data_IF_619949678440
#
_entry.id   IF_619949678440
#
_cell.length_a   1.000
_cell.length_b   1.000
_cell.length_c   1.000
_cell.angle_alpha   90.00
_cell.angle_beta   90.00
_cell.angle_gamma   90.00
#
_symmetry.space_group_name_H-M   'P 1'
#
loop_
_entity.id
_entity.type
_entity.pdbx_description
1 polymer ?
#
# COMPACT_ATOMS: atom_id res chain seq x y z
N UNK A 1 -2.33 2.13 -22.67
CA UNK A 1 -3.44 3.69 -22.55
C UNK A 1 -3.12 4.30 -20.99
N UNK A 2 -2.68 3.43 -20.36
CA UNK A 2 -2.93 3.97 -18.41
C UNK A 2 -1.59 4.97 -18.28
N UNK A 3 -0.56 4.13 -19.23
CA UNK A 3 1.11 4.85 -19.22
C UNK A 3 1.00 6.67 -19.67
N UNK A 4 0.40 6.24 -20.82
CA UNK A 4 -0.12 8.07 -21.53
C UNK A 4 -0.75 9.07 -20.70
N UNK A 5 -1.96 8.33 -20.22
CA UNK A 5 -2.47 9.69 -19.49
C UNK A 5 -1.88 9.78 -18.01
N UNK A 6 -1.22 8.90 -17.32
CA UNK A 6 -0.39 8.83 -16.50
C UNK A 6 1.01 9.96 -16.64
N UNK A 7 1.68 9.65 -17.97
CA UNK A 7 2.52 10.91 -18.51
C UNK A 7 2.09 11.87 -18.55
N UNK A 8 0.87 12.07 -19.52
CA UNK A 8 -0.24 13.94 -19.22
C UNK A 8 -0.14 14.16 -17.85
N UNK A 9 -0.84 13.33 -16.80
CA UNK A 9 -1.01 13.81 -15.62
C UNK A 9 0.02 14.29 -14.81
N UNK A 10 1.44 13.89 -15.20
CA UNK A 10 2.53 14.34 -14.69
C UNK A 10 3.08 15.07 -15.13
N UNK A 11 3.02 15.88 -15.89
CA UNK A 11 3.08 16.69 -17.52
C UNK A 11 4.52 16.64 -17.94
N UNK A 12 4.83 15.72 -18.28
CA UNK A 12 5.80 15.00 -19.29
C UNK A 12 5.92 15.30 -20.28
N UNK A 13 4.47 15.54 -21.40
CA UNK A 13 4.37 15.88 -22.68
C UNK A 13 4.29 17.46 -22.57
N UNK A 14 5.08 17.85 -23.76
CA UNK A 14 4.85 19.34 -24.54
C UNK A 14 4.38 19.62 -25.76
N UNK A 15 3.16 20.30 -25.63
CA UNK A 15 3.58 21.01 -27.51
C UNK A 15 2.05 21.24 -27.33
N UNK A 16 1.13 21.57 -28.84
CA UNK A 16 0.13 22.14 -28.86
C UNK A 16 -1.01 21.29 -28.60
N UNK A 17 -0.64 19.76 -29.48
CA UNK A 17 -2.15 19.21 -28.93
C UNK A 17 -1.93 18.49 -27.45
N UNK A 18 -1.06 18.29 -26.75
CA UNK A 18 -1.06 17.61 -25.82
C UNK A 18 -1.82 18.91 -24.77
N UNK A 19 -1.59 20.30 -24.83
CA UNK A 19 -2.33 21.78 -24.27
C UNK A 19 -3.61 21.51 -24.31
N UNK A 20 -3.69 21.63 -25.56
CA UNK A 20 -5.45 21.11 -25.76
C UNK A 20 -6.64 19.94 -24.49
N UNK A 21 -5.63 18.48 -24.83
CA UNK A 21 -5.93 18.06 -24.34
C UNK A 21 -5.85 18.12 -22.49
N UNK A 22 -4.72 18.71 -22.04
CA UNK A 22 -4.75 19.44 -20.67
C UNK A 22 -5.49 19.84 -20.47
N UNK A 23 -5.98 21.27 -20.60
CA UNK A 23 -7.24 21.77 -20.75
C UNK A 23 -8.32 21.12 -20.89
N UNK A 24 -8.80 20.01 -21.90
CA UNK A 24 -10.28 19.21 -21.35
C UNK A 24 -10.33 18.40 -20.01
N UNK A 25 -8.90 17.58 -19.92
CA UNK A 25 -8.54 17.18 -18.71
C UNK A 25 -8.91 18.35 -17.36
N UNK A 26 -8.43 19.22 -17.57
CA UNK A 26 -8.66 20.00 -16.79
C UNK A 26 -10.10 20.30 -15.72
N UNK A 27 -10.53 20.69 -17.04
CA UNK A 27 -12.28 20.92 -17.03
C UNK A 27 -13.06 19.66 -16.20
N UNK A 28 -12.32 18.54 -16.80
CA UNK A 28 -13.30 17.22 -16.54
C UNK A 28 -12.97 17.21 -14.93
N UNK A 29 -11.65 17.43 -14.36
CA UNK A 29 -11.25 17.82 -13.00
C UNK A 29 -11.84 18.27 -12.70
N UNK A 30 -12.40 20.04 -12.82
CA UNK A 30 -13.18 20.54 -12.02
C UNK A 30 -14.54 20.01 -11.63
N UNK A 31 -15.27 19.11 -12.76
CA UNK A 31 -16.39 18.24 -12.66
C UNK A 31 -16.24 17.44 -11.22
N UNK A 32 -14.81 16.54 -11.49
CA UNK A 32 -15.41 15.01 -10.56
C UNK A 32 -14.50 16.02 -8.87
N UNK A 33 -14.15 17.10 -9.02
CA UNK A 33 -13.82 17.70 -7.87
C UNK A 33 -15.35 18.38 -7.38
N UNK A 34 -16.37 18.60 -7.87
CA UNK A 34 -17.66 19.17 -7.39
C UNK A 34 -18.33 18.14 -7.16
N UNK A 35 -18.20 16.31 -7.48
CA UNK A 35 -18.61 15.53 -7.89
C UNK A 35 -18.61 14.92 -6.44
N UNK A 36 -17.28 14.56 -6.46
CA UNK A 36 -16.86 14.57 -4.91
C UNK A 36 -16.74 15.32 -4.00
N UNK A 37 -17.19 16.16 -4.46
CA UNK A 37 -17.36 17.03 -2.85
C UNK A 37 -18.86 17.16 -2.20
N UNK A 38 -19.79 17.00 -2.97
CA UNK A 38 -21.32 16.59 -3.45
C UNK A 38 -21.47 15.21 -2.35
N UNK A 39 -20.29 14.50 -2.81
CA UNK A 39 -20.77 12.98 -2.27
C UNK A 39 -20.42 13.13 -1.11
N UNK A 40 -19.25 13.36 -1.07
CA UNK A 40 -18.48 13.33 0.59
C UNK A 40 -19.14 14.04 1.29
N UNK A 41 -20.22 15.45 1.15
CA UNK A 41 -21.02 16.57 1.65
C UNK A 41 -22.47 15.40 2.20
N UNK A 42 -22.90 14.66 1.22
CA UNK A 42 -24.25 14.61 1.65
C UNK A 42 -23.61 12.94 2.57
N UNK A 43 -22.52 12.20 2.33
CA UNK A 43 -22.31 10.88 3.20
C UNK A 43 -21.95 11.43 4.71
N UNK A 44 -21.70 12.60 4.77
CA UNK A 44 -20.89 13.40 5.87
C UNK A 44 -22.19 14.05 6.95
N UNK A 45 -23.45 13.83 6.32
CA UNK A 45 -24.80 14.26 7.44
C UNK A 45 -24.91 13.51 7.76
N UNK A 46 -24.90 12.04 7.45
CA UNK A 46 -25.68 10.78 8.20
C UNK A 46 -24.87 9.88 8.53
N UNK A 47 -23.73 10.29 9.66
CA UNK A 47 -22.49 9.72 9.83
C UNK A 47 -22.70 8.43 10.84
N UNK A 48 -22.38 7.61 10.62
CA UNK A 48 -22.30 5.88 11.27
C UNK A 48 -20.87 6.00 12.52
N UNK A 49 -21.03 5.65 13.53
CA UNK A 49 -20.91 5.28 14.82
C UNK A 49 -20.57 3.74 14.64
N UNK A 50 -19.37 3.25 14.47
CA UNK A 50 -19.31 1.75 14.96
C UNK A 50 -18.89 1.26 16.57
N UNK A 51 -19.27 -0.02 16.88
CA UNK A 51 -19.34 -0.62 18.24
C UNK A 51 -17.82 -0.47 18.46
N UNK A 52 -16.73 -0.57 17.82
CA UNK A 52 -15.44 -0.82 18.44
C UNK A 52 -14.99 0.74 17.68
N UNK A 53 -13.73 0.75 17.81
CA UNK A 53 -12.51 1.62 17.62
C UNK A 53 -12.62 1.88 16.38
N UNK A 54 -11.88 3.03 15.64
CA UNK A 54 -11.97 3.04 14.15
C UNK A 54 -10.52 4.05 13.39
N UNK A 55 -10.02 3.08 12.82
CA UNK A 55 -8.36 3.96 12.65
C UNK A 55 -8.68 3.57 11.22
N UNK A 56 -8.75 4.71 10.58
CA UNK A 56 -8.47 4.84 9.32
C UNK A 56 -6.65 4.98 8.94
N UNK A 57 -6.40 4.05 7.68
CA UNK A 57 -5.25 4.52 6.95
C UNK A 57 -5.23 4.79 5.82
N UNK A 58 -5.35 5.81 4.48
CA UNK A 58 -5.69 6.11 3.69
C UNK A 58 -4.84 7.26 2.94
N UNK A 59 -5.08 7.64 1.71
CA UNK A 59 -4.17 8.13 1.04
C UNK A 59 -5.53 9.38 -0.02
N UNK A 60 -4.78 10.25 -0.31
CA UNK A 60 -5.10 11.58 -0.90
C UNK A 60 -4.67 11.08 -3.08
N UNK A 61 -3.94 10.56 -3.00
CA UNK A 61 -3.45 10.58 -4.25
C UNK A 61 -3.73 8.61 -4.98
N UNK A 62 -3.77 8.87 -6.43
CA UNK A 62 -3.87 7.31 -7.09
C UNK A 62 -1.85 7.28 -7.01
N UNK A 63 -2.17 5.93 -6.53
CA UNK A 63 -0.90 5.20 -6.27
C UNK A 63 -0.60 4.44 -5.32
N UNK A 64 0.29 3.51 -5.29
CA UNK A 64 1.26 2.71 -3.86
C UNK A 64 1.88 4.04 -2.99
N UNK A 65 1.38 4.18 -2.22
CA UNK A 65 1.79 5.25 -0.84
C UNK A 65 1.82 4.67 0.28
N UNK A 66 2.07 3.04 0.34
CA UNK A 66 3.00 2.59 1.53
C UNK A 66 1.65 2.49 2.46
N UNK A 67 0.89 2.60 2.04
CA UNK A 67 -0.58 2.04 3.14
C UNK A 67 -0.50 0.59 3.64
N UNK A 68 -0.07 -0.43 2.85
CA UNK A 68 -0.20 -1.64 3.22
C UNK A 68 0.90 -1.94 4.61
N UNK A 69 2.19 -1.34 4.38
CA UNK A 69 3.27 -1.63 4.92
C UNK A 69 2.73 -0.94 6.67
N UNK A 70 2.29 0.50 6.58
CA UNK A 70 1.55 0.83 7.54
C UNK A 70 0.46 0.40 8.67
N UNK A 71 -0.25 -0.02 7.53
CA UNK A 71 -1.15 -1.13 8.30
C UNK A 71 -0.40 -1.76 9.33
N UNK A 72 -0.01 -2.75 8.46
CA UNK A 72 1.07 -3.75 8.69
C UNK A 72 1.90 -3.74 10.27
N UNK A 73 1.90 -2.45 10.18
CA UNK A 73 2.82 -1.84 11.59
C UNK A 73 1.76 -1.31 12.65
N UNK A 74 0.87 -0.87 12.51
CA UNK A 74 -0.56 -0.63 13.33
C UNK A 74 -0.48 -2.23 13.32
N UNK A 75 -1.00 -3.10 13.18
CA UNK A 75 -1.59 -4.29 13.19
C UNK A 75 -0.35 -4.86 14.70
N UNK A 76 0.91 -5.01 14.10
CA UNK A 76 1.76 -5.49 15.25
C UNK A 76 1.90 -4.51 16.45
N UNK A 77 1.98 -3.58 16.46
CA UNK A 77 2.26 -2.53 17.64
C UNK A 77 0.91 -2.65 18.03
N UNK A 78 -0.28 -2.63 17.98
CA UNK A 78 -1.72 -3.16 18.69
C UNK A 78 -2.12 -5.03 19.07
N UNK A 79 -1.72 -5.43 18.06
CA UNK A 79 -1.48 -6.96 18.71
C UNK A 79 -0.84 -7.07 19.89
N UNK A 80 0.71 -6.49 19.93
CA UNK A 80 1.72 -6.86 21.02
C UNK A 80 0.74 -6.08 22.53
N UNK A 81 -0.38 -5.12 22.47
CA UNK A 81 -0.82 -4.83 23.33
C UNK A 81 -1.76 -5.87 24.02
N UNK A 82 -2.22 -6.81 23.00
CA UNK A 82 -3.31 -7.55 23.29
C UNK A 82 -4.48 -7.36 22.76
N UNK A 83 -4.86 -6.11 22.06
CA UNK A 83 -6.12 -5.49 20.78
C UNK A 83 -6.60 -6.85 20.34
N UNK A 84 -7.95 -6.85 20.59
CA UNK A 84 -8.72 -7.84 18.99
C UNK A 84 -8.80 -6.81 18.06
N UNK A 85 -8.12 -6.90 16.81
CA UNK A 85 -8.27 -6.13 15.67
C UNK A 85 -8.65 -6.38 14.47
N UNK A 86 -9.19 -6.31 13.39
CA UNK A 86 -9.74 -6.95 12.50
C UNK A 86 -9.02 -5.58 11.27
N UNK A 87 -9.12 -6.21 10.00
CA UNK A 87 -8.88 -5.31 9.06
C UNK A 87 -9.96 -5.17 7.94
N UNK A 88 -10.55 -4.06 7.64
CA UNK A 88 -11.38 -4.03 6.49
C UNK A 88 -10.84 -3.11 5.39
N UNK A 89 -10.78 -4.18 4.04
CA UNK A 89 -10.19 -3.83 2.60
C UNK A 89 -11.19 -4.09 1.53
N UNK A 90 -11.28 -3.22 0.61
CA UNK A 90 -12.41 -3.57 -0.59
C UNK A 90 -12.13 -4.43 -1.35
N UNK A 91 -10.84 -5.29 -0.98
CA UNK A 91 -10.87 -5.62 -2.56
C UNK A 91 -10.48 -5.25 -3.84
N UNK A 92 -9.53 -4.74 -4.02
CA UNK A 92 -9.44 -4.07 -5.25
C UNK A 92 -8.34 -5.42 -6.65
N UNK A 93 -9.56 -5.28 -7.39
CA UNK A 93 -9.49 -6.10 -8.45
C UNK A 93 -9.69 -7.54 -8.16
N UNK A 94 -10.44 -8.09 -7.22
CA UNK A 94 -10.87 -9.41 -6.90
C UNK A 94 -11.99 -9.84 -8.14
N UNK A 95 -11.87 -11.21 -8.06
CA UNK A 95 -12.92 -11.55 -9.41
C UNK A 95 -14.09 -12.12 -8.78
N UNK A 96 -14.53 -12.33 -9.40
CA UNK A 96 -16.20 -12.01 -8.87
C UNK A 96 -16.36 -13.98 -8.90
N UNK A 97 -17.11 -14.53 -7.44
CA UNK A 97 -17.23 -16.05 -7.67
C UNK A 97 -17.97 -17.47 -8.52
N UNK A 98 -18.27 -16.06 -9.18
CA UNK A 98 -19.50 -16.99 -10.35
C UNK A 98 -18.40 -17.94 -11.38
N UNK A 99 -17.38 -18.09 -11.87
CA UNK A 99 -16.83 -18.61 -12.63
C UNK A 99 -16.44 -19.90 -12.12
N UNK A 100 -17.06 -21.06 -12.29
CA UNK A 100 -17.01 -22.39 -11.57
C UNK A 100 -15.23 -23.43 -11.75
N UNK A 101 -14.58 -22.22 -11.81
CA UNK A 101 -13.05 -22.85 -11.61
C UNK A 101 -12.88 -22.35 -9.76
N UNK A 102 -11.51 -23.47 -9.48
CA UNK A 102 -11.24 -23.02 -8.48
C UNK A 102 -10.65 -21.96 -8.00
N UNK A 103 -11.52 -21.05 -7.46
CA UNK A 103 -10.32 -19.55 -7.21
C UNK A 103 -9.78 -19.65 -5.89
N UNK A 104 -8.90 -18.88 -5.69
CA UNK A 104 -7.77 -18.97 -5.00
C UNK A 104 -8.04 -18.23 -3.87
N UNK A 105 -8.09 -18.23 -2.58
CA UNK A 105 -8.32 -16.97 -1.60
C UNK A 105 -7.70 -15.43 -2.08
N UNK A 106 -6.28 -15.64 -2.70
CA UNK A 106 -6.07 -14.44 -3.56
C UNK A 106 -6.58 -13.70 -4.55
N UNK A 107 -7.24 -14.81 -5.13
CA UNK A 107 -8.15 -13.86 -6.45
C UNK A 107 -9.78 -13.53 -5.98
N UNK A 108 -9.86 -13.80 -4.66
CA UNK A 108 -11.14 -13.81 -3.72
C UNK A 108 -10.78 -12.24 -3.44
N UNK A 109 -9.95 -12.28 -2.63
CA UNK A 109 -9.71 -10.69 -1.84
C UNK A 109 -8.49 -10.27 -2.10
N UNK A 110 -7.86 -9.87 -3.14
CA UNK A 110 -7.25 -9.07 -3.91
C UNK A 110 -6.06 -9.14 -2.84
N UNK A 111 -4.10 -8.67 -4.00
CA UNK A 111 -3.30 -8.63 -3.07
C UNK A 111 -3.04 -8.18 -1.62
N UNK A 112 -3.20 -6.86 -1.42
CA UNK A 112 -3.44 -6.41 -0.04
C UNK A 112 -4.14 -7.16 0.54
N UNK A 113 -5.30 -7.22 0.64
CA UNK A 113 -5.57 -8.13 2.21
C UNK A 113 -5.31 -9.36 1.95
N UNK A 114 -4.57 -9.92 1.15
CA UNK A 114 -4.26 -11.50 0.97
C UNK A 114 -2.70 -11.50 2.16
N UNK A 115 -1.83 -10.22 1.30
CA UNK A 115 -0.81 -10.28 2.12
C UNK A 115 -0.67 -10.31 3.51
N UNK A 116 -1.99 -9.11 3.77
CA UNK A 116 -1.98 -9.22 5.76
C UNK A 116 -2.62 -10.38 6.19
N UNK A 117 -3.66 -11.12 5.29
CA UNK A 117 -4.43 -12.32 6.13
C UNK A 117 -3.05 -13.10 6.17
N UNK A 118 -1.77 -13.32 5.19
CA UNK A 118 -1.12 -14.35 5.19
C UNK A 118 0.06 -13.89 6.90
N UNK A 119 0.23 -12.73 6.58
CA UNK A 119 1.53 -12.17 7.55
C UNK A 119 0.87 -12.08 8.84
N UNK A 120 0.07 -11.98 9.19
CA UNK A 120 -1.33 -11.91 10.64
C UNK A 120 -2.55 -12.91 10.50
N UNK A 121 -2.20 -14.27 10.73
CA UNK A 121 -3.08 -15.17 10.62
C UNK A 121 -3.99 -15.32 11.64
N UNK A 122 -3.84 -14.68 12.52
CA UNK A 122 -4.81 -14.01 13.95
C UNK A 122 -5.78 -13.14 13.33
N UNK A 123 -5.38 -12.37 12.91
CA UNK A 123 -6.20 -11.41 12.54
C UNK A 123 -7.04 -11.56 11.39
N UNK A 124 -8.59 -10.81 11.66
CA UNK A 124 -9.39 -11.17 10.52
C UNK A 124 -9.19 -10.28 9.94
N UNK A 125 -9.33 -10.35 8.10
CA UNK A 125 -9.67 -9.59 7.45
C UNK A 125 -10.48 -9.76 6.29
N UNK A 126 -11.45 -8.71 6.35
CA UNK A 126 -12.64 -8.70 5.71
C UNK A 126 -12.68 -7.72 4.72
N UNK A 127 -13.05 -8.62 3.66
CA UNK A 127 -13.50 -7.76 1.88
C UNK A 127 -14.99 -7.80 1.56
N UNK A 128 -15.31 -6.47 2.08
CA UNK A 128 -16.52 -5.81 1.67
C UNK A 128 -16.64 -4.59 1.28
N UNK A 129 -17.32 -4.32 0.11
CA UNK A 129 -17.52 -3.44 -0.67
C UNK A 129 -18.25 -2.16 0.52
N UNK A 130 -19.17 -2.43 1.47
CA UNK A 130 -19.94 -1.86 2.46
C UNK A 130 -19.19 -2.10 3.92
N UNK A 131 -18.18 -1.01 4.07
CA UNK A 131 -17.44 -1.22 5.19
C UNK A 131 -18.08 -1.14 6.26
N UNK A 132 -19.18 -0.23 6.58
CA UNK A 132 -20.21 -0.77 7.68
C UNK A 132 -20.98 -1.69 8.21
N UNK A 133 -21.35 -2.70 7.14
CA UNK A 133 -21.56 -4.12 7.23
C UNK A 133 -20.18 -5.26 7.55
N UNK A 134 -18.96 -4.54 7.06
CA UNK A 134 -17.42 -5.70 7.58
C UNK A 134 -17.40 -5.12 8.71
N UNK A 135 -17.43 -3.76 8.93
CA UNK A 135 -17.35 -3.71 10.76
C UNK A 135 -18.06 -4.18 11.83
N UNK A 136 -19.59 -3.95 11.18
CA UNK A 136 -20.49 -5.21 11.71
C UNK A 136 -20.33 -6.56 12.17
N UNK A 137 -19.66 -6.75 11.55
CA UNK A 137 -19.75 -8.78 11.08
C UNK A 137 -18.24 -8.83 11.70
N UNK A 138 -17.16 -8.12 11.43
CA UNK A 138 -16.14 -8.19 12.45
C UNK A 138 -16.38 -8.33 14.01
N UNK A 139 -16.84 -7.06 14.94
CA UNK A 139 -17.67 -7.00 16.04
C UNK A 139 -18.25 -8.43 16.27
N UNK A 140 -19.28 -8.68 15.53
CA UNK A 140 -19.91 -9.63 15.74
C UNK A 140 -19.32 -11.56 16.21
N UNK A 141 -18.64 -11.38 14.95
CA UNK A 141 -18.19 -12.90 14.67
C UNK A 141 -16.84 -12.92 15.85
N UNK A 142 -15.71 -11.76 15.92
CA UNK A 142 -14.69 -12.22 16.32
C UNK A 142 -14.39 -11.11 17.82
N UNK A 143 -15.95 -10.45 18.05
CA UNK A 143 -15.40 -9.80 18.95
C UNK A 143 -14.59 -8.77 19.25
N UNK A 144 -13.92 -8.13 17.92
CA UNK A 144 -12.76 -7.15 18.03
C UNK A 144 -13.06 -5.40 18.22
N UNK A 145 -12.17 -5.11 19.08
CA UNK A 145 -12.64 -3.85 19.88
C UNK A 145 -12.01 -2.60 18.56
N UNK A 146 -10.92 -3.39 17.84
CA UNK A 146 -10.51 -2.13 16.89
C UNK A 146 -10.46 -2.63 15.35
N UNK A 147 -11.18 -1.74 14.48
CA UNK A 147 -11.35 -1.61 13.22
C UNK A 147 -10.31 -1.52 12.30
N UNK A 148 -9.28 -1.60 11.74
CA UNK A 148 -8.60 -0.69 10.86
C UNK A 148 -9.27 -1.04 9.33
N UNK A 149 -9.39 0.23 8.80
CA UNK A 149 -9.86 1.26 7.34
C UNK A 149 -8.74 0.63 6.37
N UNK A 150 -8.47 -0.27 5.68
CA UNK A 150 -7.58 -0.22 4.55
C UNK A 150 -8.25 0.55 3.30
N UNK A 151 -7.23 1.50 2.71
CA UNK A 151 -8.14 2.35 1.68
C UNK A 151 -8.86 3.07 2.88
N UNK A 152 -9.04 3.76 3.92
CA UNK A 152 -10.63 4.43 4.47
C UNK A 152 -10.48 6.15 4.30
N UNK A 153 -9.19 6.73 3.75
CA UNK A 153 -9.83 8.25 4.23
C UNK A 153 -10.91 8.40 3.09
N UNK A 154 -11.23 8.03 2.16
CA UNK A 154 -12.70 8.20 1.04
C UNK A 154 -13.76 7.73 1.92
N UNK A 155 -13.41 7.09 3.23
CA UNK A 155 -14.81 6.35 3.92
C UNK A 155 -15.80 7.67 5.02
N UNK A 156 -16.08 8.31 4.29
CA UNK A 156 -17.03 9.52 4.70
C UNK A 156 -17.84 9.45 5.40
N UNK A 157 -18.75 8.54 5.28
CA UNK A 157 -19.66 8.08 6.22
C UNK A 157 -19.28 7.12 7.90
N UNK A 158 -18.38 6.74 7.84
CA UNK A 158 -18.39 6.31 8.88
C UNK A 158 -17.29 7.26 9.90
N UNK A 159 -17.50 7.07 11.16
CA UNK A 159 -17.19 8.11 11.97
C UNK A 159 -15.75 7.51 12.35
N UNK A 160 -14.44 8.15 12.38
CA UNK A 160 -13.19 7.40 12.35
C UNK A 160 -12.70 8.02 14.05
N UNK A 161 -12.35 7.36 15.08
CA UNK A 161 -11.08 7.63 15.98
C UNK A 161 -10.01 8.02 15.49
N UNK A 162 -9.31 7.46 14.58
CA UNK A 162 -8.07 8.41 13.99
C UNK A 162 -7.77 8.30 12.82
N UNK A 163 -7.33 9.48 11.73
CA UNK A 163 -7.74 9.44 10.57
C UNK A 163 -6.47 9.32 9.58
N UNK A 164 -5.71 8.32 9.49
CA UNK A 164 -4.05 8.48 9.40
C UNK A 164 -4.22 8.65 7.84
N UNK A 165 -3.28 9.39 6.94
CA UNK A 165 -2.84 9.85 6.05
C UNK A 165 -1.79 9.49 5.06
N UNK A 166 -1.13 8.61 4.70
CA UNK A 166 -0.13 8.28 4.03
C UNK A 166 0.14 8.97 2.62
N UNK A 167 1.37 9.61 3.03
CA UNK A 167 1.69 10.91 1.79
C UNK A 167 3.33 10.07 0.94
N UNK A 168 3.34 9.96 -0.38
CA UNK A 168 4.42 9.85 -0.72
C UNK A 168 5.63 10.71 -0.70
N UNK A 169 6.44 10.91 0.30
CA UNK A 169 7.19 12.48 0.31
C UNK A 169 8.20 12.47 -0.92
N UNK A 170 8.14 11.17 -2.25
CA UNK A 170 9.08 11.68 -3.39
C UNK A 170 7.90 12.46 -4.32
N UNK A 171 6.52 12.34 -4.09
CA UNK A 171 5.76 12.47 -5.35
C UNK A 171 4.45 13.29 -4.72
N UNK A 172 4.22 13.93 -3.98
CA UNK A 172 3.34 13.92 -2.71
C UNK A 172 1.69 14.25 -3.04
N UNK A 173 1.84 14.98 -4.34
CA UNK A 173 0.35 15.53 -4.89
C UNK A 173 0.57 15.62 -6.15
N UNK A 174 1.47 15.57 -7.24
CA UNK A 174 1.44 14.97 -8.46
C UNK A 174 1.50 16.25 -8.83
N UNK A 175 0.73 16.86 -9.80
CA UNK A 175 0.68 18.19 -10.54
C UNK A 175 -0.02 18.71 -9.84
N UNK A 176 -1.08 18.48 -8.00
CA UNK A 176 -1.91 19.43 -7.86
C UNK A 176 -3.47 19.49 -8.52
N UNK A 177 -3.45 18.42 -9.30
CA UNK A 177 -4.41 18.89 -10.14
C UNK A 177 -5.68 17.25 -9.83
N UNK A 178 -6.76 17.24 -9.79
CA UNK A 178 -7.54 16.57 -9.22
C UNK A 178 -7.68 15.52 -10.75
N UNK A 179 -8.31 14.10 -10.40
CA UNK A 179 -8.28 13.00 -11.54
C UNK A 179 -9.40 13.67 -12.25
N UNK A 180 -9.29 13.41 -13.77
CA UNK A 180 -8.48 12.81 -14.90
C UNK A 180 -7.04 13.76 -15.39
N UNK A 181 -6.96 14.78 -14.72
CA UNK A 181 -5.68 15.61 -14.99
C UNK A 181 -4.93 15.54 -14.28
N UNK A 182 -5.00 15.30 -13.23
CA UNK A 182 -3.67 14.75 -12.16
C UNK A 182 -3.86 13.44 -11.57
N UNK A 183 -3.37 12.99 -10.21
CA UNK A 183 -3.65 11.95 -9.44
C UNK A 183 -4.35 12.44 -8.27
N UNK A 184 -4.66 13.63 -7.93
CA UNK A 184 -5.54 13.51 -6.81
C UNK A 184 -6.74 12.84 -6.89
N UNK A 185 -7.26 12.64 -5.84
CA UNK A 185 -8.54 11.74 -5.45
C UNK A 185 -9.66 12.71 -4.77
N UNK A 186 -8.84 13.40 -4.13
CA UNK A 186 -9.92 14.37 -3.15
C UNK A 186 -9.03 16.06 -3.02
N UNK A 187 -9.37 16.71 -3.24
CA UNK A 187 -9.07 18.05 -3.11
C UNK A 187 -8.26 18.09 -1.64
N UNK A 188 -6.90 19.10 -1.99
CA UNK A 188 -5.69 18.99 -0.72
C UNK A 188 -6.38 19.93 0.40
N UNK A 189 -7.68 20.82 0.36
CA UNK A 189 -8.61 20.52 1.49
C UNK A 189 -9.51 19.86 2.26
N UNK A 190 -9.01 19.08 1.46
CA UNK A 190 -9.79 17.27 2.06
C UNK A 190 -8.95 16.71 3.59
N UNK A 191 -7.44 17.34 3.15
CA UNK A 191 -6.56 16.86 4.33
C UNK A 191 -6.67 17.50 5.42
N UNK A 192 -7.58 18.26 5.97
CA UNK A 192 -7.84 18.70 7.15
C UNK A 192 -8.63 17.95 7.77
N UNK A 193 -9.08 16.97 7.47
CA UNK A 193 -9.50 15.59 8.35
C UNK A 193 -8.91 14.81 9.09
N UNK A 194 -7.42 14.50 8.09
CA UNK A 194 -6.47 14.16 9.16
C UNK A 194 -6.01 14.26 10.58
N UNK A 195 -6.05 13.09 11.12
CA UNK A 195 -5.21 13.28 12.24
C UNK A 195 -4.01 12.99 12.59
N UNK A 196 -3.15 12.41 11.49
CA UNK A 196 -1.87 12.00 11.40
C UNK A 196 -1.05 12.08 9.89
N UNK A 197 -0.49 12.66 9.22
CA UNK A 197 0.46 12.61 7.99
C UNK A 197 1.68 11.67 8.26
N UNK A 198 1.22 10.75 7.40
CA UNK A 198 2.72 9.76 7.71
C UNK A 198 3.08 10.15 6.23
N UNK A 199 4.79 10.43 6.04
CA UNK A 199 5.38 10.94 5.05
C UNK A 199 6.26 9.69 4.73
N UNK A 200 5.50 8.93 4.22
CA UNK A 200 6.33 7.63 3.59
C UNK A 200 7.45 7.80 2.15
N UNK A 201 7.91 6.50 2.52
CA UNK A 201 9.47 6.40 1.10
C UNK A 201 10.56 8.21 1.68
N UNK A 202 10.40 8.36 3.09
CA UNK A 202 11.08 9.49 2.97
C UNK A 202 12.74 8.84 2.89
N UNK A 203 13.51 9.45 2.54
CA UNK A 203 14.95 9.29 2.15
C UNK A 203 15.73 10.19 3.43
N UNK A 204 16.48 9.56 4.08
CA UNK A 204 17.96 10.49 4.92
C UNK A 204 18.10 11.68 4.05
N UNK A 205 18.68 11.53 3.41
CA UNK A 205 18.92 13.19 2.30
C UNK A 205 17.59 13.99 2.00
N UNK A 206 16.39 13.31 1.73
CA UNK A 206 15.36 14.17 1.70
C UNK A 206 14.95 15.26 2.03
N UNK A 207 15.07 16.54 1.69
CA UNK A 207 14.27 17.88 2.27
C UNK A 207 12.85 17.42 2.46
N UNK A 208 12.75 17.63 3.45
CA UNK A 208 11.02 17.45 3.41
C UNK A 208 10.48 18.74 4.37
N UNK A 209 10.95 19.28 4.63
CA UNK A 209 10.75 20.41 5.46
C UNK A 209 9.43 21.45 4.44
N UNK A 210 9.43 21.67 3.28
CA UNK A 210 9.13 22.38 2.37
C UNK A 210 7.06 21.46 2.34
N UNK A 211 7.09 20.72 2.86
CA UNK A 211 6.35 19.33 2.54
C UNK A 211 5.49 19.32 3.88
N UNK A 212 6.00 19.63 4.55
CA UNK A 212 5.79 19.22 6.35
C UNK A 212 5.35 20.85 6.63
N UNK A 213 5.64 22.26 5.67
CA UNK A 213 5.28 23.33 5.95
C UNK A 213 3.91 23.57 5.47
N UNK A 214 3.75 23.03 4.01
CA UNK A 214 2.68 22.76 3.48
C UNK A 214 0.98 22.34 3.91
N UNK A 215 1.49 20.90 4.75
CA UNK A 215 0.93 20.20 5.62
C UNK A 215 0.72 20.86 7.11
N UNK A 216 1.35 21.68 7.18
CA UNK A 216 1.05 22.34 8.54
C UNK A 216 0.33 23.79 8.32
N UNK A 217 0.27 24.05 7.42
CA UNK A 217 -0.44 25.42 6.52
C UNK A 217 -2.23 24.85 6.25
N UNK A 218 -2.13 22.94 5.56
CA UNK A 218 -3.26 22.69 5.77
C UNK A 218 -4.05 22.23 6.86
N UNK A 219 -3.38 21.79 7.69
CA UNK A 219 -3.70 20.95 8.63
C UNK A 219 -2.53 21.21 10.10
N UNK A 220 -2.62 22.81 11.11
CA UNK A 220 -1.67 22.24 11.61
C UNK A 220 -2.31 21.52 13.17
N UNK A 221 -3.21 21.21 13.24
CA UNK A 221 -3.76 19.98 14.32
C UNK A 221 -3.26 18.45 14.29
N UNK A 222 -2.91 18.44 13.19
CA UNK A 222 -2.49 17.08 12.47
C UNK A 222 -0.65 16.43 12.99
N UNK A 223 -0.78 15.68 13.89
CA UNK A 223 0.85 15.11 14.10
C UNK A 223 1.46 14.21 12.46
N UNK A 224 2.67 15.13 12.23
CA UNK A 224 3.10 14.96 11.13
C UNK A 224 4.12 13.78 11.23
N UNK A 225 4.56 12.61 10.81
CA UNK A 225 5.68 12.06 11.25
C UNK A 225 6.45 11.20 9.89
N UNK A 226 7.60 11.16 9.75
CA UNK A 226 8.32 10.45 8.89
C UNK A 226 8.55 8.81 8.97
N UNK A 227 9.04 8.39 7.57
CA UNK A 227 8.72 7.07 7.54
C UNK A 227 9.66 7.01 6.46
N UNK A 228 10.28 5.22 6.14
CA UNK A 228 10.46 4.86 5.34
C UNK A 228 10.40 2.97 5.22
N UNK A 229 10.55 2.44 3.82
CA UNK A 229 10.90 1.37 3.94
C UNK A 229 11.85 0.66 4.60
N UNK A 230 12.39 -0.28 5.71
CA UNK A 230 13.48 -0.61 5.60
C UNK A 230 12.81 -2.20 5.42
N UNK A 231 14.58 -2.76 4.83
CA UNK A 231 14.34 -4.60 4.57
C UNK A 231 14.54 -4.86 5.87
N UNK A 232 13.82 -5.76 6.34
CA UNK A 232 13.35 -6.98 7.32
C UNK A 232 13.56 -8.40 7.66
N UNK A 233 14.49 -8.77 6.28
CA UNK A 233 14.61 -10.12 5.85
C UNK A 233 14.24 -10.83 4.82
N UNK A 234 14.95 -11.75 4.48
CA UNK A 234 14.10 -12.90 3.41
C UNK A 234 13.63 -13.68 4.10
N UNK A 235 12.43 -14.53 2.92
CA UNK A 235 12.17 -15.97 3.75
C UNK A 235 11.37 -16.58 2.26
N UNK A 236 11.50 -18.20 2.19
CA UNK A 236 11.42 -19.08 1.28
C UNK A 236 10.17 -19.28 1.01
N UNK A 237 9.52 -18.94 -0.25
CA UNK A 237 8.14 -18.41 -0.66
C UNK A 237 7.31 -19.95 -0.38
N UNK A 238 8.51 -21.04 -0.28
CA UNK A 238 7.28 -22.70 0.03
C UNK A 238 7.58 -22.61 1.59
N UNK A 239 8.43 -22.04 2.32
CA UNK A 239 8.79 -22.38 4.05
C UNK A 239 8.61 -20.60 4.42
N UNK A 240 7.71 -20.28 4.90
CA UNK A 240 7.90 -18.98 5.28
C UNK A 240 8.66 -18.55 6.84
N UNK A 241 8.22 -19.84 7.32
CA UNK A 241 9.06 -19.77 9.01
C UNK A 241 10.65 -19.96 8.85
N UNK A 242 11.49 -20.00 7.32
CA UNK A 242 12.90 -20.19 6.84
C UNK A 242 13.14 -18.97 6.56
N UNK A 243 13.68 -18.26 7.55
CA UNK A 243 13.97 -16.86 7.61
C UNK A 243 15.66 -16.70 7.33
N UNK A 244 16.40 -15.93 6.38
CA UNK A 244 17.68 -15.64 5.99
C UNK A 244 18.27 -13.98 6.59
N UNK A 245 19.16 -13.62 6.92
CA UNK A 245 20.05 -12.45 7.03
C UNK A 245 20.52 -11.99 5.43
N UNK A 246 21.13 -10.74 5.24
CA UNK A 246 21.62 -10.20 4.30
C UNK A 246 23.18 -11.28 4.45
N UNK A 247 23.62 -11.13 5.63
CA UNK A 247 25.26 -11.64 5.60
C UNK A 247 24.74 -12.98 4.80
N UNK A 248 23.82 -14.15 4.80
CA UNK A 248 23.78 -15.68 3.93
C UNK A 248 24.03 -15.22 2.78
N UNK A 249 23.29 -14.37 1.79
CA UNK A 249 23.60 -13.44 0.39
C UNK A 249 24.47 -12.99 0.43
N UNK A 250 25.07 -12.32 0.93
CA UNK A 250 26.42 -11.26 0.83
C UNK A 250 27.55 -12.48 -0.18
N UNK A 251 27.75 -11.43 -1.36
CA UNK A 251 28.70 -12.20 -2.40
C UNK A 251 27.85 -13.10 -3.16
N UNK A 252 26.72 -13.53 -3.21
CA UNK A 252 26.14 -14.40 -3.93
C UNK A 252 25.49 -13.29 -4.74
N UNK A 253 25.34 -14.23 -6.25
CA UNK A 253 24.43 -13.06 -7.36
C UNK A 253 23.02 -13.87 -7.22
N UNK A 254 22.28 -12.59 -7.37
CA UNK A 254 20.46 -12.73 -7.26
C UNK A 254 20.01 -12.76 -8.65
N UNK A 255 19.09 -13.60 -9.09
CA UNK A 255 18.11 -13.19 -10.13
C UNK A 255 16.98 -12.43 -9.68
N UNK A 256 16.26 -11.28 -9.93
CA UNK A 256 15.21 -10.93 -9.58
C UNK A 256 13.97 -10.96 -10.44
N UNK A 257 13.11 -10.96 -9.45
CA UNK A 257 11.87 -10.87 -10.51
C UNK A 257 10.54 -9.99 -10.01
N UNK A 258 9.76 -9.19 -10.18
CA UNK A 258 8.66 -8.22 -9.93
C UNK A 258 7.44 -7.43 -10.74
N UNK A 259 6.74 -7.31 -9.84
CA UNK A 259 5.75 -6.64 -11.14
C UNK A 259 4.65 -5.60 -10.13
N UNK A 260 5.64 -4.50 -9.67
CA UNK A 260 5.35 -3.54 -8.82
C UNK A 260 5.65 -2.49 -9.46
N UNK A 261 5.22 -0.76 -9.05
CA UNK A 261 5.31 0.47 -9.65
C UNK A 261 6.37 0.65 -9.35
N UNK A 262 7.69 0.24 -8.65
CA UNK A 262 9.04 1.18 -8.15
C UNK A 262 10.19 -0.15 -8.53
N UNK A 263 10.01 -0.83 -9.67
CA UNK A 263 11.10 -1.89 -9.55
C UNK A 263 12.54 -1.30 -9.39
N UNK A 264 12.79 -0.39 -9.31
CA UNK A 264 14.15 0.21 -9.53
C UNK A 264 14.54 0.46 -7.77
N UNK A 265 13.66 1.11 -7.32
CA UNK A 265 13.63 0.79 -6.00
C UNK A 265 13.98 -0.45 -5.14
N UNK A 266 13.26 -1.32 -5.50
CA UNK A 266 13.49 -3.58 -5.09
C UNK A 266 14.82 -3.42 -5.56
N UNK A 267 15.62 -3.49 -6.80
CA UNK A 267 16.60 -3.14 -7.10
C UNK A 267 17.96 -3.00 -6.66
N UNK A 268 17.87 -1.55 -5.92
CA UNK A 268 18.64 -0.58 -4.73
C UNK A 268 18.39 -1.07 -3.77
N UNK A 269 17.45 -1.65 -3.45
CA UNK A 269 17.57 -2.01 -1.73
C UNK A 269 18.18 -3.96 -1.71
N UNK A 270 18.11 -4.53 -2.62
CA UNK A 270 18.71 -5.50 -2.87
C UNK A 270 20.18 -5.67 -3.16
N UNK A 271 20.81 -4.50 -3.94
CA UNK A 271 21.80 -4.10 -4.17
C UNK A 271 22.53 -3.20 -2.65
N UNK A 272 21.89 -2.52 -1.61
CA UNK A 272 22.29 -2.39 -1.02
C UNK A 272 22.78 -3.04 0.60
N UNK A 273 22.40 -3.89 0.18
CA UNK A 273 22.44 -5.64 1.11
C UNK A 273 23.59 -5.89 0.64
N UNK A 274 24.77 -5.54 -0.33
CA UNK A 274 25.43 -6.65 -0.89
C UNK A 274 25.19 -7.90 -1.72
N UNK A 275 24.40 -8.20 -2.38
CA UNK A 275 24.09 -9.18 -3.20
C UNK A 275 24.13 -8.29 -4.55
N UNK A 276 24.91 -9.53 -5.43
CA UNK A 276 25.06 -8.66 -6.52
C UNK A 276 23.96 -9.09 -7.70
N UNK A 277 23.02 -8.61 -8.21
CA UNK A 277 21.89 -8.41 -9.34
C UNK A 277 22.87 -8.89 -10.38
N UNK A 278 22.47 -10.04 -10.95
CA UNK A 278 23.03 -11.02 -11.71
C UNK A 278 22.14 -10.87 -13.29
N UNK A 279 20.53 -10.45 -12.95
CA UNK A 279 19.77 -10.13 -13.91
C UNK A 279 18.30 -9.95 -13.55
N UNK A 280 16.99 -9.66 -13.95
CA UNK A 280 15.91 -8.86 -13.46
C UNK A 280 14.64 -9.58 -14.84
N UNK A 281 13.86 -10.09 -14.28
CA UNK A 281 12.77 -9.91 -14.90
C UNK A 281 11.71 -9.00 -14.59
N UNK A 282 11.30 -7.89 -15.02
CA UNK A 282 10.25 -6.62 -14.37
C UNK A 282 9.01 -7.04 -15.69
N UNK A 283 7.97 -7.36 -14.62
CA UNK A 283 6.80 -6.95 -15.15
C UNK A 283 5.69 -5.68 -14.96
N UNK A 284 4.70 -5.50 -15.52
CA UNK A 284 3.76 -4.44 -15.66
C UNK A 284 3.52 -4.74 -13.55
N UNK A 285 3.12 -3.60 -13.11
CA UNK A 285 2.26 -3.24 -12.13
C UNK A 285 1.08 -4.67 -11.79
N UNK A 286 1.46 -5.31 -10.93
CA UNK A 286 0.16 -6.27 -10.37
C UNK A 286 -0.29 -7.54 -11.81
N UNK A 287 0.64 -7.67 -12.57
CA UNK A 287 1.09 -8.28 -13.15
C UNK A 287 0.26 -10.22 -12.51
N UNK A 288 -0.34 -10.59 -13.25
CA UNK A 288 -0.88 -11.58 -12.65
C UNK A 288 0.16 -13.57 -13.69
N UNK A 289 0.76 -13.66 -12.58
CA UNK A 289 2.27 -14.58 -13.49
C UNK A 289 1.32 -16.02 -13.64
N UNK A 290 1.73 -16.50 -14.47
CA UNK A 290 1.57 -17.81 -15.22
C UNK A 290 2.37 -18.91 -14.94
N UNK A 291 2.13 -20.50 -15.06
CA UNK A 291 2.90 -21.10 -14.76
C UNK A 291 4.52 -21.10 -15.80
N UNK A 292 4.04 -20.56 -17.18
CA UNK A 292 4.97 -20.61 -18.35
C UNK A 292 5.85 -19.16 -18.28
N UNK A 293 5.38 -18.36 -16.92
CA UNK A 293 6.26 -17.49 -16.85
C UNK A 293 7.59 -17.56 -15.62
N UNK A 294 6.81 -18.17 -14.42
CA UNK A 294 7.75 -18.65 -13.14
C UNK A 294 8.86 -19.75 -13.74
N UNK A 295 8.30 -20.55 -14.85
CA UNK A 295 9.40 -21.21 -15.89
C UNK A 295 10.46 -20.84 -16.30
N UNK A 296 10.05 -19.60 -17.14
CA UNK A 296 10.99 -18.69 -17.82
C UNK A 296 12.10 -18.14 -17.19
N UNK A 297 11.55 -17.80 -15.64
CA UNK A 297 12.42 -17.01 -14.46
C UNK A 297 13.17 -17.72 -14.00
N UNK A 298 13.20 -19.34 -14.05
CA UNK A 298 13.64 -20.07 -13.48
C UNK A 298 14.56 -20.44 -14.46
N UNK A 299 14.70 -20.66 -15.46
CA UNK A 299 15.34 -21.06 -16.87
C UNK A 299 16.35 -20.09 -16.91
N UNK A 300 15.88 -18.31 -16.91
CA UNK A 300 16.87 -17.36 -16.96
C UNK A 300 17.26 -16.95 -15.54
N UNK A 301 17.33 -17.41 -14.49
CA UNK A 301 18.21 -17.48 -13.23
C UNK A 301 19.09 -18.54 -13.68
N UNK A 302 18.73 -19.99 -13.88
CA UNK A 302 19.57 -21.21 -13.57
C UNK A 302 20.88 -20.81 -15.12
N UNK A 303 20.89 -19.83 -16.06
CA UNK A 303 21.50 -19.62 -16.76
C UNK A 303 22.87 -18.15 -16.16
N UNK A 304 22.39 -17.93 -15.33
CA UNK A 304 23.28 -16.58 -14.09
C UNK A 304 23.76 -17.48 -13.36
N UNK A 305 25.12 -18.29 -13.36
CA UNK A 305 25.26 -19.47 -12.30
C UNK A 305 24.93 -19.11 -11.29
N UNK A 306 24.96 -20.18 -10.32
CA UNK A 306 24.49 -19.54 -8.89
C UNK A 306 23.47 -18.64 -8.36
N UNK A 307 23.01 -18.45 -8.97
CA UNK A 307 21.76 -16.92 -8.98
C UNK A 307 20.94 -17.83 -8.05
N UNK A 308 20.40 -17.10 -6.61
CA UNK A 308 18.94 -17.17 -5.73
C UNK A 308 18.16 -16.20 -6.40
N UNK A 309 16.92 -16.73 -6.63
CA UNK A 309 15.82 -15.83 -7.34
C UNK A 309 15.46 -15.44 -6.07
N UNK A 310 15.11 -14.18 -6.41
CA UNK A 310 14.66 -12.86 -5.30
C UNK A 310 13.43 -12.11 -5.33
N UNK A 311 12.49 -12.13 -4.89
CA UNK A 311 11.04 -11.44 -5.45
C UNK A 311 10.16 -10.45 -4.23
N UNK A 312 9.46 -9.65 -4.32
CA UNK A 312 8.72 -9.30 -3.36
C UNK A 312 7.87 -9.78 -2.89
N UNK A 313 7.18 -9.09 -1.62
CA UNK A 313 5.99 -9.70 -0.34
C UNK A 313 4.94 -10.11 -1.88
N UNK A 314 4.46 -8.74 -2.52
CA UNK A 314 3.57 -8.19 -3.37
C UNK A 314 3.24 -9.47 -4.29
N UNK A 315 4.59 -9.85 -4.72
CA UNK A 315 4.56 -10.83 -6.38
C UNK A 315 4.59 -12.29 -5.69
N UNK A 316 4.94 -12.74 -4.70
CA UNK A 316 4.90 -13.44 -4.05
C UNK A 316 3.47 -14.20 -3.36
N UNK A 317 2.60 -12.95 -3.55
CA UNK A 317 1.30 -13.33 -3.00
C UNK A 317 0.80 -13.90 -4.14
N UNK A 318 0.97 -13.57 -5.22
CA UNK A 318 0.48 -13.71 -7.06
C UNK A 318 0.75 -14.93 -7.67
N UNK A 319 2.00 -15.95 -6.94
CA UNK A 319 2.43 -17.19 -7.47
C UNK A 319 1.83 -17.96 -6.52
N UNK A 320 0.77 -17.86 -6.01
CA UNK A 320 -0.22 -18.45 -5.26
C UNK A 320 -0.50 -19.53 -6.11
N UNK A 321 -0.67 -20.95 -6.10
CA UNK A 321 -1.10 -22.09 -6.46
C UNK A 321 0.11 -22.44 -7.68
N UNK A 322 0.75 -21.65 -7.78
CA UNK A 322 2.04 -22.13 -9.46
C UNK A 322 2.95 -22.84 -8.26
N UNK A 323 3.88 -23.26 -9.42
CA UNK A 323 4.52 -24.55 -8.35
C UNK A 323 6.35 -24.27 -8.90
N UNK A 324 6.76 -24.01 -8.36
CA UNK A 324 8.27 -23.54 -8.41
C UNK A 324 9.53 -24.87 -8.69
N UNK A 325 8.59 -25.67 -8.99
CA UNK A 325 9.64 -27.25 -9.08
C UNK A 325 10.76 -27.44 -7.72
N UNK A 326 11.10 -26.97 -6.68
CA UNK A 326 11.60 -27.28 -6.13
C UNK A 326 12.18 -26.27 -5.80
N UNK A 327 12.94 -25.05 -6.78
CA UNK A 327 13.39 -24.04 -6.93
C UNK A 327 13.23 -23.29 -5.53
N UNK A 328 14.59 -22.57 -5.21
CA UNK A 328 14.53 -21.63 -4.08
C UNK A 328 14.38 -20.34 -3.98
N UNK A 329 12.90 -19.87 -3.87
CA UNK A 329 12.62 -18.43 -4.12
C UNK A 329 12.23 -17.66 -3.10
N UNK A 330 13.52 -16.73 -2.88
CA UNK A 330 13.41 -15.87 -1.11
C UNK A 330 12.64 -14.93 -1.90
N UNK A 331 11.66 -14.28 -0.96
CA UNK A 331 11.02 -13.07 -0.80
C UNK A 331 11.99 -11.89 0.36
N UNK A 332 11.71 -11.14 -0.47
CA UNK A 332 12.31 -9.73 0.51
C UNK A 332 11.21 -9.27 1.27
N UNK A 333 10.76 -9.05 2.33
CA UNK A 333 10.11 -8.98 3.44
C UNK A 333 10.88 -7.08 3.84
N UNK A 334 9.55 -6.09 3.92
CA UNK A 334 10.04 -4.69 4.64
C UNK A 334 9.20 -4.42 5.15
N UNK A 335 9.58 -3.67 6.39
CA UNK A 335 8.55 -3.04 7.11
C UNK A 335 8.48 -1.54 7.33
N UNK A 336 8.20 -0.81 7.98
CA UNK A 336 8.13 0.36 8.14
C UNK A 336 8.99 1.49 9.28
N UNK A 337 9.68 1.67 9.00
CA UNK A 337 10.47 2.31 9.98
C UNK A 337 10.41 4.18 10.19
N UNK A 338 9.58 4.38 11.56
CA UNK A 338 9.14 6.08 11.54
C UNK A 338 10.71 6.30 12.31
N UNK A 339 10.54 7.85 11.97
CA UNK A 339 11.58 8.64 12.16
C UNK A 339 11.58 8.45 13.39
N UNK A 340 12.48 9.79 14.36
CA UNK A 340 12.22 10.94 15.37
C UNK A 340 10.61 10.69 15.76
N UNK A 341 10.10 10.79 15.22
CA UNK A 341 8.32 11.39 15.78
C UNK A 341 7.86 9.62 16.18
N UNK A 342 8.57 8.65 15.78
CA UNK A 342 7.74 7.52 16.37
C UNK A 342 6.68 7.25 17.50
N UNK A 343 7.67 8.00 18.87
CA UNK A 343 7.09 8.00 20.21
C UNK A 343 5.60 8.70 19.98
N UNK A 344 5.87 9.80 19.20
CA UNK A 344 4.65 10.69 18.84
C UNK A 344 3.40 10.24 18.92
N UNK A 345 4.03 8.86 17.45
CA UNK A 345 3.16 8.92 16.75
C UNK A 345 2.50 7.71 17.51
N UNK A 346 3.08 6.49 18.00
CA UNK A 346 2.59 5.43 19.03
C UNK A 346 1.51 5.93 20.27
N UNK A 347 2.04 7.21 20.89
CA UNK A 347 1.24 7.53 21.96
C UNK A 347 -0.18 8.22 21.02
N UNK A 348 0.00 8.62 20.09
CA UNK A 348 -1.43 8.86 19.26
C UNK A 348 -2.39 8.13 18.91
N UNK A 349 -1.54 7.10 18.80
CA UNK A 349 -2.03 5.39 18.56
C UNK A 349 -2.77 4.96 19.63
N UNK A 350 -2.17 4.97 21.00
CA UNK A 350 -2.04 4.28 22.17
C UNK A 350 -3.55 5.44 22.81
N UNK A 351 -3.60 6.70 22.67
CA UNK A 351 -4.38 7.36 23.38
C UNK A 351 -5.67 7.16 22.79
N UNK A 352 -6.09 6.05 22.33
CA UNK A 352 -7.44 6.34 21.78
C UNK A 352 -8.29 5.22 22.58
N UNK A 353 -7.14 4.58 23.50
CA UNK A 353 -7.59 3.32 24.90
C UNK A 353 -7.51 3.55 26.12
N UNK A 354 -7.30 4.72 26.31
CA UNK A 354 -6.76 6.02 28.05
C UNK A 354 -7.77 6.59 27.89
N UNK A 355 -9.14 6.28 27.35
CA UNK A 355 -10.45 7.07 27.51
C UNK A 355 -11.48 6.67 28.70
#
# INVERSE_FOLDING_TARGET
MFDHLYSLATDKYNGLFPSILKAALYFFSLIYALVVRLIAFCRMIWPIRLPCKVISVGNITLGGTGKTVLVEYIIRLLSARGNKIAVLSRGYKRKNANCGSRVTDYEMMGDEPYMIKKKFPGVPVIVDPDRVRGAISAFKAHKVDTVILDDGFQQWRIIKDLDIVAIDARNPFGNGCMIPRGILREPLSALGRADVFVLTKALPESDTAPLKDRLGKLNPGALIVESSHAWSGFYNITNPRERFGAQELQGRTAYLFCGIGDPESFKNLICGLGVQVGGASVFPDHYNYSQADLDKIIRDAKEKKDSVIITTEKDAARLEGLNAFGERILVASIELKIGQDEKRFIDRLLGLYHS
#
